data_IF_898234658762
#
_entry.id   IF_898234658762
#
_cell.length_a   1.000
_cell.length_b   1.000
_cell.length_c   1.000
_cell.angle_alpha   90.00
_cell.angle_beta   90.00
_cell.angle_gamma   90.00
#
_symmetry.space_group_name_H-M   'P 1'
#
loop_
_entity.id
_entity.type
_entity.pdbx_description
1 polymer ?
#
# COMPACT_ATOMS: atom_id res chain seq x y z
N UNK A 1 -22.68 72.13 37.78
CA UNK A 1 -24.02 70.85 38.10
C UNK A 1 -22.86 69.62 37.62
N UNK A 2 -22.28 68.91 38.43
CA UNK A 2 -22.46 68.12 39.53
C UNK A 2 -23.97 67.19 39.19
N UNK A 3 -23.13 65.67 39.04
CA UNK A 3 -23.33 64.36 39.87
C UNK A 3 -22.53 63.87 40.05
N UNK A 4 -21.74 63.51 41.12
CA UNK A 4 -20.90 62.45 41.57
C UNK A 4 -21.19 61.28 41.48
N UNK A 5 -21.23 59.50 41.23
CA UNK A 5 -20.52 58.72 41.86
C UNK A 5 -19.87 57.52 40.76
N UNK A 6 -19.07 57.11 41.19
CA UNK A 6 -18.07 56.88 42.49
C UNK A 6 -18.61 55.07 42.91
N UNK A 7 -16.87 54.56 42.10
CA UNK A 7 -16.48 53.71 43.14
C UNK A 7 -16.01 52.35 42.91
N UNK A 8 -15.15 51.74 42.55
CA UNK A 8 -14.35 50.70 43.20
C UNK A 8 -14.84 49.54 42.62
N UNK A 9 -13.85 48.98 42.02
CA UNK A 9 -13.37 46.99 41.94
C UNK A 9 -12.92 46.70 43.15
N UNK A 10 -13.60 45.49 44.36
CA UNK A 10 -12.36 44.54 44.15
C UNK A 10 -12.12 43.14 43.60
N UNK A 11 -10.84 43.16 43.43
CA UNK A 11 -10.56 42.12 42.96
C UNK A 11 -10.84 41.04 43.93
N UNK A 12 -11.21 39.37 43.95
CA UNK A 12 -11.47 38.65 44.83
C UNK A 12 -11.31 37.56 44.06
N UNK A 13 -10.30 37.12 43.98
CA UNK A 13 -10.04 35.41 43.86
C UNK A 13 -10.54 34.38 44.43
N UNK A 14 -11.59 33.76 43.92
CA UNK A 14 -11.81 32.24 44.41
C UNK A 14 -11.44 31.07 43.80
N UNK A 15 -11.58 30.47 44.82
CA UNK A 15 -10.52 29.30 45.12
C UNK A 15 -11.38 28.03 44.41
N UNK A 16 -10.40 27.79 42.96
CA UNK A 16 -11.30 26.56 41.96
C UNK A 16 -11.17 24.86 42.98
N UNK A 17 -11.83 24.84 44.04
CA UNK A 17 -12.31 23.45 44.74
C UNK A 17 -13.94 23.45 45.12
N UNK A 18 -14.49 23.52 44.21
CA UNK A 18 -15.65 23.06 44.40
C UNK A 18 -16.62 22.59 42.92
N UNK A 19 -16.03 21.98 41.98
CA UNK A 19 -16.44 21.78 40.75
C UNK A 19 -16.75 20.66 40.40
N UNK A 20 -17.47 19.71 41.58
CA UNK A 20 -18.21 18.48 41.56
C UNK A 20 -18.40 18.31 39.72
N UNK A 21 -17.57 17.12 39.04
CA UNK A 21 -17.52 16.69 38.38
C UNK A 21 -18.96 15.48 38.02
N UNK A 22 -19.98 16.90 37.37
CA UNK A 22 -21.52 15.45 37.71
C UNK A 22 -20.99 14.97 36.20
N UNK A 23 -20.35 13.50 36.76
CA UNK A 23 -20.24 12.39 35.53
C UNK A 23 -21.91 12.74 34.98
N UNK A 24 -22.15 12.90 33.67
CA UNK A 24 -22.97 12.85 32.83
C UNK A 24 -22.88 11.06 32.95
N UNK A 25 -23.67 10.31 34.04
CA UNK A 25 -24.10 9.41 33.58
C UNK A 25 -25.51 8.91 32.34
N UNK A 26 -25.13 8.80 31.12
CA UNK A 26 -26.02 8.80 30.13
C UNK A 26 -26.63 6.94 30.75
N UNK A 27 -27.75 7.49 31.90
CA UNK A 27 -28.76 6.53 31.99
C UNK A 27 -29.74 6.51 30.63
N UNK A 28 -29.64 5.35 30.16
CA UNK A 28 -31.18 5.32 29.23
C UNK A 28 -31.80 5.01 30.14
N UNK A 29 -32.46 6.00 30.30
CA UNK A 29 -34.75 6.31 30.69
C UNK A 29 -34.87 5.45 29.69
N UNK A 30 -34.81 4.38 30.12
CA UNK A 30 -36.44 3.35 28.97
C UNK A 30 -37.37 3.95 29.38
N UNK A 31 -37.96 5.09 28.93
CA UNK A 31 -39.31 5.57 28.69
C UNK A 31 -40.07 4.07 28.12
N UNK A 32 -40.52 3.81 28.74
CA UNK A 32 -41.41 2.35 29.14
C UNK A 32 -43.04 3.10 28.31
N UNK A 33 -42.73 3.44 27.38
CA UNK A 33 -44.30 4.00 26.96
C UNK A 33 -44.99 2.81 26.62
N UNK A 34 -46.34 2.54 26.97
CA UNK A 34 -46.89 1.42 27.04
C UNK A 34 -47.29 0.84 25.62
N UNK A 35 -47.12 1.32 24.42
CA UNK A 35 -47.10 0.96 23.42
C UNK A 35 -46.12 0.21 22.74
N UNK A 36 -44.73 -0.05 23.80
CA UNK A 36 -43.37 -0.76 23.68
C UNK A 36 -44.18 -2.36 23.78
N UNK A 37 -45.01 -3.08 23.56
CA UNK A 37 -45.13 -4.32 24.28
C UNK A 37 -45.09 -5.15 22.59
N UNK A 38 -45.00 -4.50 21.52
CA UNK A 38 -44.26 -5.00 19.76
C UNK A 38 -43.06 -4.41 19.76
N UNK A 39 -42.39 -4.79 20.67
CA UNK A 39 -40.61 -5.33 20.09
C UNK A 39 -40.56 -5.59 18.99
N UNK A 40 -40.34 -4.83 17.95
CA UNK A 40 -40.14 -5.31 16.49
C UNK A 40 -39.58 -6.80 16.48
N UNK A 41 -39.93 -7.75 15.57
CA UNK A 41 -39.64 -8.89 15.82
C UNK A 41 -38.55 -9.67 15.11
N UNK A 42 -37.58 -8.46 14.73
CA UNK A 42 -36.51 -8.28 14.49
C UNK A 42 -34.90 -8.06 15.33
N UNK A 43 -35.48 -7.79 16.17
CA UNK A 43 -34.88 -7.43 17.36
C UNK A 43 -34.51 -8.38 18.63
N UNK A 44 -35.95 -9.39 18.34
CA UNK A 44 -35.58 -9.76 19.33
C UNK A 44 -34.86 -11.79 18.69
N UNK A 45 -34.88 -11.60 17.44
CA UNK A 45 -33.46 -12.62 16.84
C UNK A 45 -32.18 -12.01 16.82
N UNK A 46 -31.54 -11.00 17.92
CA UNK A 46 -30.82 -10.64 17.88
C UNK A 46 -29.69 -11.05 18.77
N UNK A 47 -28.62 -11.53 19.38
CA UNK A 47 -27.92 -12.03 20.32
C UNK A 47 -27.81 -11.22 21.65
N UNK A 48 -28.44 -11.92 23.02
CA UNK A 48 -28.53 -11.08 23.95
C UNK A 48 -27.49 -10.62 24.86
N UNK A 49 -26.22 -11.24 24.82
CA UNK A 49 -25.25 -11.03 24.58
C UNK A 49 -24.51 -9.93 23.80
N UNK A 50 -24.57 -8.83 24.22
CA UNK A 50 -24.10 -7.78 23.08
C UNK A 50 -22.56 -7.59 23.74
N UNK A 51 -21.60 -6.61 22.41
CA UNK A 51 -20.78 -5.73 23.24
C UNK A 51 -20.62 -4.57 23.52
N UNK A 52 -21.95 -4.30 23.92
CA UNK A 52 -21.79 -3.01 25.01
C UNK A 52 -21.58 -3.57 26.55
N UNK A 53 -20.70 -4.43 26.56
CA UNK A 53 -20.68 -4.26 28.23
C UNK A 53 -19.79 -3.23 29.00
N UNK A 54 -20.19 -2.70 30.05
CA UNK A 54 -19.19 -1.90 30.39
C UNK A 54 -17.77 -1.74 30.55
N UNK A 55 -16.98 -0.97 30.41
CA UNK A 55 -15.76 -0.99 30.44
C UNK A 55 -14.97 -1.62 31.70
N UNK A 56 -14.20 -2.05 31.64
CA UNK A 56 -13.51 -2.19 32.84
C UNK A 56 -12.79 -1.26 34.38
N UNK A 57 -13.21 -1.08 35.37
CA UNK A 57 -12.92 -0.03 36.00
C UNK A 57 -11.74 -0.36 36.53
N UNK A 58 -10.96 1.08 36.84
CA UNK A 58 -9.71 1.28 37.62
C UNK A 58 -9.00 0.45 38.64
N UNK A 59 -10.06 0.15 39.43
CA UNK A 59 -9.42 -0.76 40.51
C UNK A 59 -9.10 -2.02 40.04
N UNK A 60 -10.32 -2.94 39.47
CA UNK A 60 -10.18 -4.06 38.33
C UNK A 60 -9.02 -4.30 37.28
N UNK A 61 -8.66 -2.56 36.99
CA UNK A 61 -7.40 -2.85 36.39
C UNK A 61 -5.65 -2.94 37.11
N UNK A 62 -5.80 -2.43 38.32
CA UNK A 62 -4.86 -2.03 39.35
C UNK A 62 -5.06 -3.21 39.97
N UNK A 63 -5.86 -4.37 39.53
CA UNK A 63 -5.28 -5.63 40.72
C UNK A 63 -4.88 -6.78 39.28
N UNK A 64 -5.38 -6.74 37.80
CA UNK A 64 -5.40 -7.07 36.91
C UNK A 64 -4.13 -7.54 36.56
N UNK A 65 -2.96 -8.00 36.83
CA UNK A 65 -1.42 -8.12 36.85
C UNK A 65 -1.02 -9.73 36.09
N UNK A 66 -0.98 -9.52 35.14
CA UNK A 66 -0.60 -10.82 34.26
C UNK A 66 0.92 -11.67 34.98
N UNK A 67 1.94 -10.63 34.94
CA UNK A 67 2.89 -10.96 35.18
C UNK A 67 3.13 -11.36 36.45
N UNK A 68 2.29 -11.20 37.48
CA UNK A 68 2.19 -11.86 38.73
C UNK A 68 1.83 -13.25 38.95
N UNK A 69 0.44 -13.40 38.18
CA UNK A 69 0.17 -14.76 37.73
C UNK A 69 0.65 -15.45 37.56
N UNK A 70 1.66 -15.41 36.42
CA UNK A 70 2.84 -16.53 36.20
C UNK A 70 3.58 -16.96 37.39
N UNK A 71 4.14 -15.61 37.80
CA UNK A 71 5.13 -15.57 39.06
C UNK A 71 4.30 -16.58 40.50
N UNK A 72 3.50 -15.88 40.81
CA UNK A 72 2.89 -16.57 41.67
C UNK A 72 2.38 -18.19 41.89
N UNK A 73 1.93 -18.66 40.58
CA UNK A 73 2.20 -19.86 40.23
C UNK A 73 3.35 -20.92 40.35
N UNK A 74 3.14 -22.05 40.83
CA UNK A 74 4.12 -23.03 41.25
C UNK A 74 3.84 -24.20 40.10
N UNK A 75 3.17 -24.12 39.51
CA UNK A 75 3.11 -25.28 38.15
C UNK A 75 2.89 -24.49 36.55
N UNK A 76 3.13 -25.39 35.45
CA UNK A 76 2.68 -24.10 34.38
C UNK A 76 1.24 -24.50 34.62
N UNK A 77 0.11 -23.98 33.50
CA UNK A 77 -1.03 -24.68 33.58
C UNK A 77 -1.49 -25.57 32.49
N UNK A 78 -2.29 -27.07 32.68
CA UNK A 78 -2.49 -27.57 31.35
C UNK A 78 -2.58 -27.40 30.26
N UNK A 79 -2.31 -27.56 29.15
CA UNK A 79 -2.67 -27.00 27.84
C UNK A 79 -4.19 -27.28 27.53
N UNK A 80 -4.68 -26.48 26.46
CA UNK A 80 -5.53 -26.98 25.80
C UNK A 80 -5.96 -27.72 25.09
N UNK A 81 -7.31 -28.18 25.12
CA UNK A 81 -7.68 -29.36 24.05
C UNK A 81 -7.56 -29.86 22.99
N UNK A 82 -7.72 -28.38 22.27
CA UNK A 82 -7.70 -27.58 20.67
C UNK A 82 -6.16 -27.39 20.72
N UNK A 83 -5.63 -28.45 19.52
CA UNK A 83 -4.27 -28.25 18.96
C UNK A 83 -4.16 -28.37 17.77
N UNK A 84 -4.89 -27.20 17.43
CA UNK A 84 -4.70 -27.32 15.86
C UNK A 84 -3.75 -26.39 15.45
N UNK A 85 -2.52 -26.70 14.14
CA UNK A 85 -1.31 -25.97 13.93
C UNK A 85 -1.75 -26.16 12.66
N UNK A 86 -1.56 -25.07 11.75
CA UNK A 86 -1.73 -25.00 10.05
C UNK A 86 -0.75 -25.88 9.60
N UNK A 87 -1.78 -26.45 8.63
CA UNK A 87 -0.41 -27.93 7.68
C UNK A 87 0.69 -26.87 7.06
N UNK A 88 1.74 -27.64 7.09
CA UNK A 88 3.02 -27.52 5.97
C UNK A 88 2.31 -26.86 4.74
N UNK A 89 1.58 -27.72 4.03
CA UNK A 89 0.93 -27.90 2.48
C UNK A 89 -0.49 -27.61 2.58
N UNK A 90 -1.12 -27.10 1.59
CA UNK A 90 -2.58 -27.31 0.70
C UNK A 90 -2.20 -28.30 0.01
N UNK A 91 -3.23 -29.10 0.51
CA UNK A 91 -3.60 -30.56 -0.08
C UNK A 91 -4.89 -30.42 -1.08
N UNK A 92 -5.56 -29.63 -1.33
CA UNK A 92 -6.72 -29.01 -2.04
C UNK A 92 -7.68 -28.82 -0.83
N UNK A 93 -8.57 -28.39 -1.80
CA UNK A 93 -10.27 -27.88 -1.07
C UNK A 93 -10.93 -29.04 0.25
N UNK A 94 -10.42 -30.04 -0.36
CA UNK A 94 -11.54 -31.28 0.22
C UNK A 94 -10.49 -32.43 1.25
N UNK A 95 -9.45 -31.86 1.59
CA UNK A 95 -8.49 -32.61 2.80
C UNK A 95 -9.60 -32.12 4.03
N UNK A 96 -9.54 -33.12 4.97
CA UNK A 96 -9.68 -32.53 6.31
C UNK A 96 -8.97 -31.46 7.13
N UNK A 97 -8.04 -31.46 6.81
CA UNK A 97 -7.53 -30.91 7.71
C UNK A 97 -7.20 -29.34 6.57
N UNK A 98 -7.75 -28.22 6.87
CA UNK A 98 -7.14 -26.97 5.68
C UNK A 98 -6.29 -26.39 6.81
N UNK A 99 -5.82 -24.95 5.55
CA UNK A 99 -5.19 -24.17 6.17
C UNK A 99 -6.23 -22.89 6.28
N UNK A 100 -5.98 -22.00 7.44
CA UNK A 100 -6.57 -20.46 8.00
C UNK A 100 -5.68 -19.90 7.10
N UNK A 101 -6.80 -18.95 6.40
CA UNK A 101 -6.18 -17.52 6.04
C UNK A 101 -5.36 -16.86 6.24
N UNK A 102 -4.60 -16.00 5.62
CA UNK A 102 -3.40 -15.32 5.99
C UNK A 102 -3.02 -14.47 6.67
N UNK A 103 -4.62 -13.94 7.08
CA UNK A 103 -5.13 -13.01 8.21
C UNK A 103 -5.36 -13.19 9.45
N UNK A 104 -4.96 -14.60 9.51
CA UNK A 104 -5.19 -15.47 10.71
C UNK A 104 -4.12 -15.28 11.56
N UNK A 105 -3.64 -14.85 13.10
CA UNK A 105 -2.48 -14.68 13.13
C UNK A 105 -1.58 -16.01 13.78
N UNK A 106 -2.21 -17.35 13.60
CA UNK A 106 -1.32 -18.50 13.54
C UNK A 106 -1.28 -19.18 12.69
N UNK A 107 -2.00 -18.13 11.18
CA UNK A 107 -0.94 -18.57 9.88
C UNK A 107 0.53 -18.98 9.79
N UNK A 108 0.76 -19.80 9.14
CA UNK A 108 2.20 -19.51 8.39
C UNK A 108 2.64 -18.74 7.80
N UNK A 109 1.74 -17.86 7.10
CA UNK A 109 2.07 -16.74 6.44
C UNK A 109 1.71 -15.32 6.83
N UNK A 110 1.27 -15.72 7.69
CA UNK A 110 1.31 -13.98 8.61
C UNK A 110 1.96 -12.93 8.57
N UNK A 111 1.42 -11.91 8.49
CA UNK A 111 2.36 -10.54 8.30
C UNK A 111 1.34 -9.57 8.76
N UNK A 112 1.92 -9.32 9.94
CA UNK A 112 1.09 -8.30 11.13
C UNK A 112 0.74 -6.76 10.23
N UNK A 113 -0.15 -6.59 10.70
CA UNK A 113 -0.83 -5.52 9.90
C UNK A 113 0.16 -3.98 10.05
N UNK A 114 -0.76 -3.06 9.88
CA UNK A 114 0.38 -1.99 9.68
C UNK A 114 0.56 -0.76 10.76
N UNK A 115 1.91 -0.52 11.17
CA UNK A 115 2.20 -0.46 12.07
C UNK A 115 2.45 1.36 12.15
N UNK A 116 2.05 2.07 11.24
CA UNK A 116 1.58 3.64 10.94
C UNK A 116 0.78 4.04 9.86
N UNK A 117 0.92 5.15 9.50
CA UNK A 117 -0.24 5.57 8.35
C UNK A 117 1.07 6.60 7.66
N UNK A 118 1.23 5.86 6.40
CA UNK A 118 2.21 6.70 5.81
C UNK A 118 1.69 7.98 5.48
N UNK A 119 2.62 9.39 5.98
CA UNK A 119 2.27 10.65 5.73
C UNK A 119 1.67 11.03 4.21
N UNK A 120 2.51 10.09 2.69
CA UNK A 120 2.35 10.54 1.51
C UNK A 120 1.01 9.93 0.96
N UNK A 121 0.42 8.72 1.76
CA UNK A 121 -0.71 8.24 1.36
C UNK A 121 -2.05 9.29 2.25
N UNK A 122 -1.81 9.37 3.59
CA UNK A 122 -2.82 10.55 4.06
C UNK A 122 -2.82 11.34 3.14
N UNK A 123 -1.58 12.23 2.88
CA UNK A 123 -2.11 13.59 1.55
C UNK A 123 -2.51 13.14 0.59
N UNK A 124 -2.22 12.05 -0.06
CA UNK A 124 -2.87 11.45 -1.19
C UNK A 124 -4.57 11.29 -1.01
N UNK A 125 -4.91 11.11 0.34
CA UNK A 125 -6.54 10.73 0.83
C UNK A 125 -7.32 12.28 0.65
N UNK A 126 -6.62 12.86 1.37
CA UNK A 126 -6.71 14.50 1.79
C UNK A 126 -6.53 15.15 0.81
N UNK A 127 -5.72 15.44 0.20
CA UNK A 127 -6.06 16.95 -0.80
C UNK A 127 -5.70 15.91 -2.26
N UNK A 128 -4.95 15.53 -2.54
CA UNK A 128 -4.24 14.91 -4.23
C UNK A 128 -5.81 14.18 -4.79
N UNK A 129 -6.21 13.29 -4.06
CA UNK A 129 -7.69 13.05 -5.10
C UNK A 129 -8.45 13.07 -5.04
N UNK A 130 -8.72 14.55 -4.67
CA UNK A 130 -10.50 15.32 -5.34
C UNK A 130 -9.60 16.34 -6.01
N UNK A 131 -8.45 16.54 -6.53
CA UNK A 131 -7.83 17.19 -6.93
C UNK A 131 -7.32 16.79 -8.82
N UNK A 132 -6.67 15.55 -8.32
CA UNK A 132 -7.15 14.46 -9.91
C UNK A 132 -8.45 14.86 -9.65
N UNK A 133 -9.11 14.26 -9.57
CA UNK A 133 -10.84 14.18 -9.75
C UNK A 133 -11.15 15.41 -10.65
N UNK A 134 -11.35 16.15 -9.79
CA UNK A 134 -11.47 17.67 -10.03
C UNK A 134 -10.58 18.11 -11.98
N UNK A 135 -9.10 17.57 -11.98
CA UNK A 135 -8.57 18.35 -13.08
C UNK A 135 -8.69 17.16 -14.50
N UNK A 136 -9.51 16.28 -14.00
CA UNK A 136 -9.52 15.03 -14.65
C UNK A 136 -11.01 14.59 -15.39
N UNK A 137 -12.13 15.46 -14.49
CA UNK A 137 -13.40 15.33 -14.88
C UNK A 137 -13.70 15.75 -16.30
N UNK A 138 -14.71 15.14 -16.61
CA UNK A 138 -14.72 14.72 -18.42
C UNK A 138 -16.83 14.50 -17.69
N UNK A 139 -17.54 16.13 -18.34
CA UNK A 139 -18.89 15.94 -18.03
C UNK A 139 -20.11 14.66 -19.22
N UNK A 140 -20.08 13.93 -18.08
CA UNK A 140 -21.07 13.27 -18.67
C UNK A 140 -22.76 13.57 -18.54
N UNK A 141 -23.75 14.08 -19.79
CA UNK A 141 -24.84 14.73 -19.73
C UNK A 141 -26.07 13.64 -18.70
N UNK A 142 -27.06 13.80 -18.21
CA UNK A 142 -28.10 13.04 -17.84
C UNK A 142 -28.63 12.11 -19.17
N UNK A 143 -28.64 10.81 -18.50
CA UNK A 143 -29.71 10.34 -19.77
C UNK A 143 -28.81 9.53 -20.58
N UNK A 144 -27.18 10.10 -20.67
CA UNK A 144 -26.05 9.28 -21.82
C UNK A 144 -26.86 7.61 -21.63
N UNK A 145 -26.99 7.63 -22.91
CA UNK A 145 -26.88 5.60 -22.82
C UNK A 145 -25.44 5.14 -22.36
N UNK A 146 -25.35 4.11 -22.01
CA UNK A 146 -24.11 3.27 -21.71
C UNK A 146 -23.19 2.77 -22.78
N UNK A 147 -22.08 3.38 -22.90
CA UNK A 147 -21.08 2.86 -23.75
C UNK A 147 -21.14 1.20 -23.82
N UNK A 148 -21.33 0.81 -25.56
CA UNK A 148 -21.18 -0.62 -25.43
C UNK A 148 -19.96 -1.15 -26.35
N UNK A 149 -18.78 -1.57 -25.42
CA UNK A 149 -17.90 -2.17 -25.46
C UNK A 149 -17.71 -3.46 -26.70
N UNK A 150 -17.27 -2.20 -27.53
CA UNK A 150 -16.90 -3.55 -28.98
C UNK A 150 -15.96 -4.94 -28.83
N UNK A 151 -16.34 -5.82 -29.01
CA UNK A 151 -15.23 -7.49 -29.20
C UNK A 151 -13.86 -6.57 -30.28
N UNK A 152 -12.78 -7.05 -29.24
CA UNK A 152 -11.53 -6.05 -29.83
C UNK A 152 -10.74 -7.58 -31.18
N UNK A 153 -11.30 -8.60 -30.66
CA UNK A 153 -10.91 -9.50 -31.46
C UNK A 153 -11.94 -9.45 -32.78
N UNK A 154 -11.23 -9.06 -33.55
CA UNK A 154 -12.72 -8.94 -34.92
C UNK A 154 -13.02 -10.22 -35.29
N UNK A 155 -14.77 -10.56 -35.29
CA UNK A 155 -15.16 -11.49 -36.15
C UNK A 155 -15.11 -11.16 -37.92
N UNK A 156 -14.79 -12.26 -39.03
CA UNK A 156 -15.34 -12.34 -40.18
C UNK A 156 -16.89 -11.91 -40.31
N UNK A 157 -16.95 -11.04 -41.39
CA UNK A 157 -18.48 -11.07 -42.11
C UNK A 157 -19.05 -12.31 -42.48
N UNK A 158 -20.18 -12.13 -42.64
CA UNK A 158 -21.32 -13.06 -43.00
C UNK A 158 -21.23 -13.11 -44.79
N UNK A 159 -20.56 -12.50 -45.53
CA UNK A 159 -20.40 -12.32 -46.82
C UNK A 159 -19.84 -13.45 -47.51
N UNK A 160 -18.96 -14.56 -47.05
CA UNK A 160 -18.61 -15.81 -47.27
C UNK A 160 -19.07 -16.93 -46.71
N UNK A 161 -19.14 -18.20 -47.22
CA UNK A 161 -19.64 -19.33 -46.21
C UNK A 161 -18.12 -19.75 -45.36
N UNK A 162 -17.25 -19.32 -45.85
CA UNK A 162 -15.89 -19.50 -45.15
C UNK A 162 -15.81 -18.99 -43.92
N UNK A 163 -16.71 -18.07 -43.86
CA UNK A 163 -16.17 -16.61 -42.71
C UNK A 163 -16.92 -18.07 -41.30
N UNK A 164 -17.96 -18.73 -41.76
CA UNK A 164 -18.58 -19.22 -40.39
C UNK A 164 -18.13 -19.84 -39.44
N UNK A 165 -16.61 -20.37 -39.71
CA UNK A 165 -16.41 -21.37 -38.95
C UNK A 165 -14.60 -20.89 -38.83
N UNK A 166 -14.32 -19.53 -39.17
CA UNK A 166 -13.55 -18.89 -39.02
C UNK A 166 -12.62 -18.32 -38.30
N UNK A 167 -11.43 -18.48 -37.27
CA UNK A 167 -10.62 -18.03 -35.74
C UNK A 167 -11.21 -16.58 -36.13
N UNK A 168 -11.03 -15.87 -35.11
CA UNK A 168 -11.35 -13.98 -35.03
C UNK A 168 -9.50 -13.81 -35.24
N UNK A 169 -9.88 -12.53 -35.89
CA UNK A 169 -8.72 -11.88 -36.49
C UNK A 169 -7.91 -11.67 -35.25
N UNK A 170 -6.67 -11.26 -35.44
CA UNK A 170 -5.90 -11.12 -34.81
C UNK A 170 -5.96 -9.44 -34.62
N UNK A 171 -5.30 -8.63 -33.48
CA UNK A 171 -5.62 -7.29 -32.79
C UNK A 171 -5.00 -6.55 -34.09
N UNK A 172 -5.77 -5.73 -33.96
CA UNK A 172 -5.54 -4.26 -35.05
C UNK A 172 -4.23 -3.79 -34.68
N UNK A 173 -3.32 -3.59 -34.81
CA UNK A 173 -1.81 -2.14 -35.03
C UNK A 173 -0.78 -3.03 -34.40
N UNK A 174 -1.10 -3.31 -32.38
CA UNK A 174 -0.22 -4.25 -32.09
C UNK A 174 0.07 -5.18 -32.01
N UNK A 175 0.67 -6.21 -31.86
CA UNK A 175 0.74 -7.70 -31.98
C UNK A 175 -0.11 -8.28 -31.10
N UNK A 176 -0.11 -7.23 -29.62
CA UNK A 176 -0.64 -7.51 -28.26
C UNK A 176 -2.02 -6.21 -27.99
N UNK A 177 -2.91 -6.66 -27.37
CA UNK A 177 -3.95 -5.67 -26.88
C UNK A 177 -3.38 -5.05 -25.74
N UNK A 178 -3.42 -3.78 -26.15
CA UNK A 178 -3.05 -2.61 -25.43
C UNK A 178 -4.25 -2.65 -23.89
N UNK A 179 -4.07 -1.92 -23.00
CA UNK A 179 -4.79 -1.52 -21.53
C UNK A 179 -5.86 -0.58 -23.13
N UNK A 180 -7.40 -0.20 -22.27
CA UNK A 180 -8.08 0.97 -22.73
C UNK A 180 -8.38 1.50 -21.60
N UNK A 181 -7.82 2.58 -22.00
CA UNK A 181 -7.42 4.21 -21.10
C UNK A 181 -9.14 4.33 -20.62
N UNK A 182 -9.28 4.44 -19.25
CA UNK A 182 -10.54 4.41 -18.38
C UNK A 182 -10.01 5.98 -17.92
N UNK A 183 -11.55 6.50 -17.97
CA UNK A 183 -11.66 8.09 -17.55
C UNK A 183 -11.75 7.67 -16.11
N UNK A 184 -10.91 9.31 -15.46
CA UNK A 184 -11.40 8.86 -13.79
C UNK A 184 -12.37 9.28 -13.20
N UNK A 185 -12.48 8.93 -12.50
CA UNK A 185 -13.96 9.10 -12.02
C UNK A 185 -13.31 8.95 -9.89
N UNK A 186 -14.92 9.39 -9.00
CA UNK A 186 -14.54 8.39 -7.40
C UNK A 186 -14.55 7.73 -7.46
N UNK A 187 -14.63 6.74 -7.90
CA UNK A 187 -14.71 5.10 -8.18
C UNK A 187 -12.83 4.76 -8.25
N UNK A 188 -12.52 5.41 -9.18
CA UNK A 188 -11.31 5.26 -9.74
C UNK A 188 -10.37 6.19 -10.19
N UNK A 189 -9.92 6.83 -9.11
CA UNK A 189 -8.81 7.77 -8.89
C UNK A 189 -7.47 6.77 -9.05
N UNK A 190 -6.22 6.86 -9.60
CA UNK A 190 -4.84 6.23 -9.43
C UNK A 190 -4.33 6.13 -8.14
N UNK A 191 -4.04 5.64 -7.93
CA UNK A 191 -3.10 4.74 -6.66
C UNK A 191 -1.93 4.11 -6.61
N UNK A 192 -0.83 4.29 -6.31
CA UNK A 192 -0.01 3.40 -6.11
C UNK A 192 -0.11 2.08 -5.72
N UNK A 193 0.03 0.85 -6.41
CA UNK A 193 0.07 -0.42 -6.46
C UNK A 193 0.96 -1.06 -5.51
N UNK A 194 2.35 -1.06 -6.38
CA UNK A 194 3.50 -1.67 -5.24
C UNK A 194 4.70 -0.84 -6.53
N UNK A 195 5.89 -1.26 -6.30
CA UNK A 195 7.27 -1.04 -6.72
C UNK A 195 7.87 -1.88 -6.49
N UNK A 196 8.65 -1.96 -7.95
CA UNK A 196 9.34 -3.07 -7.74
C UNK A 196 11.24 -2.41 -8.53
N UNK A 197 11.78 -3.09 -7.39
CA UNK A 197 13.23 -2.43 -7.57
C UNK A 197 14.29 -4.00 -8.17
N UNK A 198 14.71 -3.62 -9.05
CA UNK A 198 15.26 -4.36 -9.84
C UNK A 198 17.22 -4.39 -10.04
N UNK A 199 17.70 -4.84 -9.47
CA UNK A 199 19.82 -4.56 -10.09
C UNK A 199 19.90 -5.62 -11.09
N UNK A 200 20.81 -5.67 -11.90
CA UNK A 200 20.96 -5.95 -12.80
C UNK A 200 22.73 -6.14 -12.53
N UNK A 201 23.31 -7.14 -12.42
CA UNK A 201 25.05 -7.01 -11.98
C UNK A 201 25.51 -8.08 -12.27
N UNK A 202 26.28 -8.15 -13.73
CA UNK A 202 26.61 -8.99 -14.73
C UNK A 202 28.27 -9.30 -14.23
N UNK A 203 28.81 -8.85 -13.23
CA UNK A 203 30.17 -8.77 -13.02
C UNK A 203 29.79 -9.96 -12.00
N UNK A 204 28.85 -9.92 -11.24
CA UNK A 204 28.15 -11.40 -10.34
C UNK A 204 28.45 -12.75 -11.06
N UNK A 205 28.71 -12.98 -12.18
CA UNK A 205 29.08 -14.14 -12.92
C UNK A 205 30.79 -14.82 -12.76
N UNK A 206 31.39 -13.49 -12.43
CA UNK A 206 32.72 -13.76 -12.13
C UNK A 206 32.90 -13.89 -10.75
N UNK A 207 32.61 -12.92 -10.28
CA UNK A 207 32.46 -12.83 -8.31
C UNK A 207 31.45 -12.84 -7.82
N UNK A 208 30.75 -13.62 -7.47
CA UNK A 208 29.61 -14.03 -6.70
C UNK A 208 29.31 -12.64 -5.27
N UNK A 209 30.13 -12.20 -4.93
CA UNK A 209 30.16 -10.80 -4.08
C UNK A 209 29.25 -9.91 -4.41
N UNK A 210 29.70 -9.69 -5.54
CA UNK A 210 28.55 -8.94 -6.16
C UNK A 210 27.09 -8.59 -5.90
N UNK A 211 26.82 -9.36 -6.17
CA UNK A 211 25.10 -10.34 -6.17
C UNK A 211 24.97 -10.80 -4.09
N UNK A 212 25.57 -11.01 -3.55
CA UNK A 212 25.30 -10.68 -2.35
C UNK A 212 25.82 -8.97 -1.76
N UNK A 213 26.40 -8.41 -2.26
CA UNK A 213 26.25 -6.94 -1.61
C UNK A 213 25.01 -6.29 -2.46
N UNK A 214 24.55 -6.61 -3.48
CA UNK A 214 23.12 -6.10 -4.29
C UNK A 214 22.09 -6.33 -3.55
N UNK A 215 22.42 -7.48 -3.13
CA UNK A 215 21.33 -8.53 -2.28
C UNK A 215 20.89 -7.66 -1.26
N UNK A 216 22.49 -7.39 0.18
CA UNK A 216 22.40 -6.54 1.00
C UNK A 216 21.51 -5.07 0.76
N UNK A 217 22.24 -4.66 0.02
CA UNK A 217 21.84 -2.97 -0.23
C UNK A 217 20.32 -2.88 -0.38
N UNK A 218 19.78 -3.70 -1.06
CA UNK A 218 17.99 -3.86 -1.63
C UNK A 218 17.23 -4.63 -0.26
N UNK A 219 18.13 -5.48 0.39
CA UNK A 219 16.95 -5.61 1.60
C UNK A 219 17.23 -4.77 2.79
N UNK A 220 18.49 -3.99 2.87
CA UNK A 220 18.50 -2.69 3.64
C UNK A 220 17.30 -1.79 3.00
N UNK A 221 17.41 -0.86 1.67
CA UNK A 221 16.38 -0.50 1.15
C UNK A 221 14.78 -0.37 1.27
N UNK A 222 14.33 -1.88 1.35
CA UNK A 222 12.95 -2.12 0.87
C UNK A 222 12.33 -3.11 2.41
N UNK A 223 13.19 -3.20 3.17
CA UNK A 223 13.20 -4.18 4.15
C UNK A 223 12.44 -5.30 4.00
N UNK A 224 12.86 -5.68 2.70
CA UNK A 224 11.69 -7.35 2.26
C UNK A 224 12.77 -8.09 1.57
N UNK A 225 13.14 -9.33 1.78
CA UNK A 225 14.26 -10.45 1.27
C UNK A 225 14.17 -10.42 -0.23
N UNK A 226 15.39 -9.76 -1.00
CA UNK A 226 15.38 -9.79 -1.87
C UNK A 226 15.43 -11.45 -2.94
N UNK A 227 14.67 -11.34 -3.60
CA UNK A 227 14.87 -12.71 -4.74
C UNK A 227 15.97 -12.30 -6.07
N UNK A 228 16.78 -13.46 -5.82
CA UNK A 228 18.00 -13.44 -7.03
C UNK A 228 17.58 -13.86 -8.51
N UNK A 229 17.57 -12.88 -9.48
CA UNK A 229 16.95 -13.11 -10.79
C UNK A 229 18.42 -13.97 -11.53
N UNK A 230 18.35 -15.03 -12.39
CA UNK A 230 18.47 -15.90 -13.58
C UNK A 230 18.53 -15.31 -14.58
N UNK A 231 19.61 -15.12 -15.84
CA UNK A 231 20.00 -14.61 -17.07
C UNK A 231 18.99 -15.70 -18.00
N UNK A 232 18.21 -14.90 -18.85
CA UNK A 232 17.31 -16.03 -19.73
C UNK A 232 17.28 -15.92 -21.68
N UNK A 233 18.47 -15.59 -21.61
CA UNK A 233 19.34 -15.44 -22.70
C UNK A 233 21.18 -15.43 -23.18
N UNK A 234 21.22 -16.40 -23.80
CA UNK A 234 22.68 -16.52 -24.37
C UNK A 234 23.49 -15.65 -25.03
N UNK A 235 24.75 -15.00 -24.31
CA UNK A 235 25.07 -13.79 -25.55
C UNK A 235 26.62 -14.17 -25.74
N UNK A 236 27.49 -14.77 -26.10
CA UNK A 236 28.69 -15.19 -25.97
C UNK A 236 29.52 -13.60 -25.97
N UNK A 237 29.39 -13.05 -27.19
CA UNK A 237 29.72 -11.46 -26.22
C UNK A 237 29.95 -10.62 -25.38
N UNK A 238 29.32 -11.14 -24.37
CA UNK A 238 29.14 -10.58 -23.22
C UNK A 238 29.37 -11.51 -22.62
N UNK A 239 30.21 -13.08 -23.02
CA UNK A 239 29.93 -13.82 -21.44
C UNK A 239 29.10 -14.29 -20.68
N UNK A 240 27.89 -14.08 -21.01
CA UNK A 240 26.50 -14.36 -20.27
C UNK A 240 26.20 -15.63 -20.96
N UNK A 241 25.53 -16.63 -19.90
CA UNK A 241 24.86 -18.17 -20.53
C UNK A 241 23.74 -17.77 -19.38
N UNK A 242 22.48 -18.97 -20.09
CA UNK A 242 21.07 -19.16 -19.49
C UNK A 242 21.28 -19.84 -18.32
N UNK A 243 20.36 -18.98 -17.39
CA UNK A 243 20.45 -20.35 -15.95
C UNK A 243 21.36 -19.32 -14.97
N UNK A 244 22.18 -18.39 -15.19
CA UNK A 244 23.66 -17.96 -14.22
C UNK A 244 22.61 -16.98 -13.44
N UNK A 245 23.45 -17.04 -12.42
CA UNK A 245 22.47 -15.73 -11.21
C UNK A 245 23.45 -14.03 -12.04
N UNK A 246 22.23 -13.24 -12.37
CA UNK A 246 23.39 -12.10 -12.80
C UNK A 246 22.66 -10.63 -12.15
N UNK A 247 21.16 -11.10 -11.38
CA UNK A 247 20.80 -9.74 -10.75
C UNK A 247 20.02 -10.16 -9.27
N UNK A 248 19.45 -9.42 -9.02
CA UNK A 248 18.10 -9.37 -8.11
C UNK A 248 17.09 -8.71 -8.14
N UNK A 249 15.91 -8.92 -7.22
CA UNK A 249 15.34 -7.80 -7.50
C UNK A 249 14.29 -8.17 -6.30
N UNK A 250 13.51 -6.81 -6.13
CA UNK A 250 12.43 -6.94 -4.68
C UNK A 250 11.30 -6.18 -5.11
N UNK A 251 10.22 -6.52 -4.36
CA UNK A 251 8.56 -6.19 -5.09
C UNK A 251 8.07 -5.46 -3.52
N UNK A 252 8.09 -4.22 -3.31
CA UNK A 252 7.36 -3.80 -2.13
C UNK A 252 5.73 -3.54 -2.33
N UNK A 253 4.49 -3.48 -1.64
CA UNK A 253 3.45 -3.25 -1.76
C UNK A 253 2.99 -2.24 -0.84
N UNK A 254 1.63 -1.58 -1.30
CA UNK A 254 1.18 -1.05 -0.07
C UNK A 254 1.41 0.21 1.16
N UNK A 255 1.71 -0.20 2.01
CA UNK A 255 2.47 1.07 3.04
C UNK A 255 3.87 1.33 2.35
N UNK A 256 4.23 0.41 2.39
CA UNK A 256 5.84 0.13 2.17
C UNK A 256 6.50 1.04 0.85
N UNK A 257 5.20 0.76 0.10
CA UNK A 257 5.64 1.53 -1.52
C UNK A 257 5.47 2.67 -1.50
N UNK A 258 4.54 3.32 -0.50
CA UNK A 258 4.30 4.93 -0.32
C UNK A 258 5.68 5.58 0.55
N UNK A 259 5.86 4.92 1.68
CA UNK A 259 7.00 5.01 2.57
C UNK A 259 8.84 5.00 1.73
N UNK A 260 8.81 4.59 0.50
CA UNK A 260 9.95 4.29 -0.27
C UNK A 260 9.92 5.39 -1.36
N UNK A 261 8.96 5.60 -1.69
CA UNK A 261 8.77 6.78 -2.83
C UNK A 261 8.38 8.20 -2.30
N UNK A 262 8.17 8.18 -0.66
CA UNK A 262 8.20 9.76 0.05
C UNK A 262 9.75 9.82 0.13
N UNK A 263 10.78 8.97 0.54
CA UNK A 263 12.43 8.68 0.71
C UNK A 263 13.13 9.10 -0.57
N UNK A 264 12.75 8.83 -1.79
CA UNK A 264 13.05 8.90 -2.97
C UNK A 264 12.74 10.39 -3.22
N UNK A 265 11.58 10.81 -3.27
CA UNK A 265 11.37 12.03 -3.53
C UNK A 265 11.69 13.72 -2.66
N UNK A 266 11.61 13.53 -1.10
CA UNK A 266 12.14 14.32 -0.37
C UNK A 266 13.25 13.72 0.30
N UNK A 267 14.05 12.65 0.34
CA UNK A 267 15.11 12.81 0.84
C UNK A 267 16.54 12.58 -0.78
N UNK A 268 15.78 11.48 -1.01
CA UNK A 268 17.11 11.19 -2.32
C UNK A 268 17.19 12.40 -4.03
N UNK A 269 16.17 12.27 -4.31
CA UNK A 269 16.04 13.11 -5.35
C UNK A 269 16.82 14.41 -5.52
N UNK A 270 16.54 14.91 -4.36
CA UNK A 270 17.00 16.92 -4.44
C UNK A 270 18.66 16.51 -4.04
N UNK A 271 19.03 15.43 -3.79
CA UNK A 271 20.60 15.22 -3.45
C UNK A 271 21.37 14.92 -4.32
N UNK A 272 20.88 14.38 -5.76
CA UNK A 272 20.96 13.86 -7.06
C UNK A 272 21.67 15.31 -7.66
N UNK A 273 23.44 15.34 -7.79
CA UNK A 273 23.42 16.69 -8.20
C UNK A 273 23.40 16.46 -10.12
N UNK A 274 23.09 17.67 -10.45
CA UNK A 274 22.82 18.22 -11.49
C UNK A 274 21.30 16.90 -12.67
N UNK A 275 20.68 16.60 -11.14
CA UNK A 275 19.44 16.22 -12.13
C UNK A 275 17.89 17.18 -12.15
N UNK A 276 17.45 16.76 -13.56
CA UNK A 276 16.49 16.99 -14.43
C UNK A 276 15.24 16.89 -14.09
N UNK A 277 15.01 15.82 -13.26
CA UNK A 277 14.16 14.80 -13.40
C UNK A 277 13.51 13.44 -13.56
N UNK A 278 12.76 12.97 -13.64
CA UNK A 278 12.56 11.91 -14.63
C UNK A 278 12.21 11.93 -16.21
N UNK A 279 12.42 11.10 -17.14
CA UNK A 279 12.17 11.16 -18.55
C UNK A 279 10.79 11.31 -18.59
N UNK A 280 10.16 12.25 -19.11
CA UNK A 280 8.16 12.47 -20.15
C UNK A 280 7.94 11.51 -20.60
N UNK A 281 9.01 10.90 -21.73
CA UNK A 281 8.72 9.38 -22.51
C UNK A 281 8.99 8.24 -21.61
N UNK A 282 8.84 8.16 -20.14
CA UNK A 282 8.68 6.96 -19.52
C UNK A 282 7.40 6.83 -19.67
N UNK A 283 7.09 5.46 -19.79
CA UNK A 283 5.61 4.92 -19.56
C UNK A 283 5.79 3.16 -20.37
N UNK A 284 5.20 2.30 -20.09
CA UNK A 284 4.84 0.93 -20.52
C UNK A 284 3.22 1.12 -21.42
N UNK A 285 2.61 2.23 -21.18
CA UNK A 285 0.84 2.67 -22.02
C UNK A 285 0.03 2.00 -21.31
N UNK A 286 0.77 0.98 -20.37
CA UNK A 286 -0.43 0.80 -18.83
C UNK A 286 -0.77 1.45 -18.02
N UNK A 287 0.19 2.18 -17.46
CA UNK A 287 0.23 3.54 -16.44
C UNK A 287 1.28 2.83 -15.24
N UNK A 288 2.02 2.56 -15.83
CA UNK A 288 3.53 1.96 -14.93
C UNK A 288 4.50 3.04 -15.30
N UNK A 289 5.43 3.45 -14.57
CA UNK A 289 6.56 4.30 -14.69
C UNK A 289 7.63 3.94 -14.45
N UNK A 290 9.19 4.15 -15.22
CA UNK A 290 10.23 3.76 -14.69
C UNK A 290 11.37 4.65 -14.51
N UNK A 291 11.88 4.65 -13.58
CA UNK A 291 13.43 5.08 -13.80
C UNK A 291 14.95 4.38 -12.87
N UNK A 292 15.62 4.83 -13.27
CA UNK A 292 17.16 4.08 -13.10
C UNK A 292 17.53 4.93 -11.75
N UNK A 293 18.59 4.80 -11.35
CA UNK A 293 19.32 5.29 -10.30
C UNK A 293 20.79 4.61 -10.69
N UNK A 294 21.71 5.32 -10.53
CA UNK A 294 22.98 5.32 -10.95
C UNK A 294 23.91 4.41 -9.38
N UNK A 295 24.67 4.01 -9.90
CA UNK A 295 25.63 3.25 -8.43
C UNK A 295 25.90 4.62 -7.48
N UNK A 296 26.38 5.48 -8.01
CA UNK A 296 26.31 6.74 -6.95
C UNK A 296 25.59 7.74 -6.10
N UNK A 297 24.28 7.42 -7.10
CA UNK A 297 23.00 8.14 -6.47
C UNK A 297 21.97 6.60 -5.18
N UNK A 298 22.72 5.41 -5.63
CA UNK A 298 22.00 4.33 -4.68
C UNK A 298 22.44 4.78 -3.30
N UNK A 299 23.84 5.08 -3.28
CA UNK A 299 24.73 5.63 -1.79
C UNK A 299 23.91 6.68 -0.91
N UNK A 300 23.13 7.87 -1.71
CA UNK A 300 21.88 8.80 -0.82
C UNK A 300 20.98 8.50 0.26
N UNK A 301 20.62 6.85 -0.33
CA UNK A 301 19.79 6.49 0.54
C UNK A 301 20.58 6.68 1.69
N UNK A 302 19.71 7.38 3.09
CA UNK A 302 19.71 7.25 4.14
C UNK A 302 20.05 5.72 4.68
N UNK A 303 20.04 4.20 4.33
CA UNK A 303 19.65 3.20 5.13
C UNK A 303 21.25 2.79 4.34
N UNK A 304 21.76 2.82 3.09
CA UNK A 304 23.09 2.81 2.74
C UNK A 304 24.17 3.77 3.00
N UNK A 305 23.80 4.59 3.25
CA UNK A 305 24.94 6.32 3.34
C UNK A 305 25.65 5.46 4.61
N UNK A 306 24.22 5.15 6.18
CA UNK A 306 24.99 5.45 7.43
C UNK A 306 26.00 3.69 7.44
N UNK A 307 25.58 2.98 6.48
CA UNK A 307 26.40 1.61 6.42
C UNK A 307 27.33 1.31 5.27
N UNK A 308 27.72 2.69 4.48
CA UNK A 308 28.13 2.44 3.39
C UNK A 308 29.77 2.19 3.47
N UNK A 309 30.63 1.82 4.49
CA UNK A 309 31.76 1.47 4.70
C UNK A 309 31.68 -0.10 5.31
N UNK A 310 30.84 -0.88 5.40
CA UNK A 310 30.99 -2.18 5.90
C UNK A 310 30.24 -2.86 4.01
N UNK A 311 29.94 -1.86 2.80
CA UNK A 311 30.41 -2.64 1.68
C UNK A 311 31.44 -2.52 1.05
N UNK A 312 32.19 -3.85 0.32
CA UNK A 312 33.36 -3.48 -0.46
C UNK A 312 33.35 -2.59 -1.44
N UNK A 313 34.22 -1.85 -1.77
CA UNK A 313 34.57 -0.51 -2.47
C UNK A 313 33.67 -0.88 -3.64
N UNK A 314 33.63 -0.11 -4.79
CA UNK A 314 33.08 -0.29 -5.82
C UNK A 314 31.46 -1.53 -6.36
N UNK A 315 31.64 -1.91 -5.34
CA UNK A 315 30.43 -3.09 -5.01
C UNK A 315 28.88 -2.73 -5.15
N UNK A 316 28.50 -1.78 -4.82
CA UNK A 316 27.03 -1.18 -4.86
C UNK A 316 26.61 -1.28 -6.05
N UNK A 317 25.41 -1.80 -6.44
CA UNK A 317 24.97 -1.76 -7.96
C UNK A 317 23.71 -0.34 -7.83
N UNK A 318 23.82 0.16 -9.35
CA UNK A 318 22.22 0.66 -9.53
C UNK A 318 21.60 -0.17 -9.62
N UNK A 319 20.10 0.48 -9.60
CA UNK A 319 19.13 0.02 -9.30
C UNK A 319 18.30 0.31 -10.52
N UNK A 320 17.34 -0.25 -11.00
CA UNK A 320 15.79 0.39 -11.76
C UNK A 320 14.68 0.11 -10.81
N UNK A 321 14.05 1.00 -10.90
CA UNK A 321 12.93 1.03 -10.09
C UNK A 321 11.33 1.17 -10.77
N UNK A 322 10.06 0.43 -10.75
CA UNK A 322 9.33 0.11 -11.65
C UNK A 322 8.28 0.55 -10.55
N UNK A 323 7.91 1.75 -10.75
CA UNK A 323 6.28 2.10 -9.99
C UNK A 323 4.71 1.33 -10.62
N UNK A 324 4.16 0.61 -10.36
CA UNK A 324 2.85 0.26 -10.90
C UNK A 324 1.63 1.08 -10.08
N UNK A 325 1.14 1.74 -10.70
CA UNK A 325 -0.27 2.69 -10.48
C UNK A 325 -0.72 1.56 -10.51
N UNK A 326 -2.74 1.77 -10.37
CA UNK A 326 -3.90 1.72 -10.78
C UNK A 326 -4.07 2.55 -11.60
N UNK A 327 -3.35 3.30 -12.59
CA UNK A 327 -3.99 3.86 -14.10
C UNK A 327 -4.28 3.24 -14.98
N UNK A 328 -4.50 3.44 -15.88
CA UNK A 328 -4.41 2.93 -17.33
C UNK A 328 -3.57 3.34 -18.19
N UNK A 329 -3.11 4.43 -18.06
CA UNK A 329 -2.62 5.29 -19.30
C UNK A 329 -1.54 5.71 -18.50
N UNK A 330 -0.21 6.15 -19.25
CA UNK A 330 0.74 6.79 -18.79
C UNK A 330 0.77 8.03 -18.94
N UNK A 331 -0.08 9.11 -19.22
CA UNK A 331 -0.20 10.51 -18.83
C UNK A 331 -1.08 10.54 -17.51
N UNK A 332 -2.09 9.40 -17.02
CA UNK A 332 -2.86 9.70 -15.70
C UNK A 332 -1.65 9.29 -15.17
N UNK A 333 -0.81 8.26 -14.77
CA UNK A 333 0.45 7.70 -13.84
C UNK A 333 1.24 8.81 -13.90
N UNK A 334 1.56 9.78 -14.93
CA UNK A 334 2.32 10.67 -14.77
C UNK A 334 1.96 12.20 -13.92
N UNK A 335 0.79 11.95 -14.25
CA UNK A 335 -0.24 13.17 -13.23
C UNK A 335 -0.07 12.64 -12.01
N UNK A 336 -0.29 11.68 -11.56
CA UNK A 336 -0.27 11.33 -10.58
C UNK A 336 1.44 11.27 -10.09
N UNK A 337 2.19 11.24 -10.31
CA UNK A 337 3.69 11.27 -9.56
C UNK A 337 3.92 12.24 -9.85
N UNK A 338 3.51 13.38 -10.52
CA UNK A 338 3.63 15.00 -10.42
C UNK A 338 2.85 15.44 -9.50
N UNK A 339 1.57 14.89 -8.87
CA UNK A 339 0.96 15.62 -7.27
C UNK A 339 1.93 14.74 -6.00
N UNK A 340 2.37 13.95 -6.46
CA UNK A 340 3.49 13.46 -5.38
C UNK A 340 4.83 14.16 -5.12
N UNK A 341 4.98 15.27 -6.24
CA UNK A 341 6.26 16.38 -6.04
C UNK A 341 7.33 15.30 -6.88
N UNK A 342 7.10 14.46 -8.02
CA UNK A 342 7.99 13.89 -9.21
C UNK A 342 8.41 15.16 -10.26
N UNK A 343 9.25 15.06 -10.14
CA UNK A 343 9.84 16.27 -11.57
C UNK A 343 10.00 15.42 -12.55
N UNK A 344 9.29 15.63 -13.93
CA UNK A 344 9.09 15.31 -15.43
C UNK A 344 9.93 16.29 -16.58
N UNK A 345 11.01 15.67 -16.79
CA UNK A 345 11.67 16.63 -17.71
C UNK A 345 11.58 16.03 -19.41
N UNK A 346 11.72 16.98 -20.40
CA UNK A 346 11.74 16.11 -21.76
C UNK A 346 10.44 16.59 -23.12
N UNK A 347 9.89 16.01 -23.60
CA UNK A 347 8.55 16.12 -23.86
C UNK A 347 7.67 14.78 -24.16
N UNK A 348 6.35 15.79 -23.47
CA UNK A 348 5.56 14.53 -23.25
C UNK A 348 4.91 14.04 -24.78
N UNK A 349 5.59 12.37 -25.11
CA UNK A 349 4.57 11.50 -26.03
C UNK A 349 3.27 11.74 -25.28
N UNK A 350 2.27 11.69 -26.32
CA UNK A 350 1.00 11.64 -25.97
C UNK A 350 0.48 9.82 -26.18
#
# INVERSE_FOLDING_TARGET
MASLRGLSRPARSLPLSQLSRQTYIASSIRCSSSQADAAAPAIQDLENSTLTTLQLGPEEKKEFRPWKRAADRKHALPSGRYQYHPPKYNRGPLHPIQSPPSSDPIARDFVPGPFNVPRLKQTYHSTIASDLMTLAYSHTPPGTPAKVAAARLRGWDGSSPYHKNRALRGPRGNPVLPLVERDMSFNRIPEIQEITLACYAPAGIKDPDHLLVARSVLLGLTGTTPEMTKTRANVAQWGIKIGDRAGVKTTIYGNAAYEFLDRCVHLVFPRIKDWKGIQATTGDSSGNLSWGFTPDEMKLFPEVEVNYWMYPAKMVPGCRVFVKTTATSDRQARLLLQSFGVPFYGEVRN
#
